data_IF_736748412402
#
_entry.id   IF_736748412402
#
_cell.length_a   1.000
_cell.length_b   1.000
_cell.length_c   1.000
_cell.angle_alpha   90.00
_cell.angle_beta   90.00
_cell.angle_gamma   90.00
#
_symmetry.space_group_name_H-M   'P 1'
#
loop_
_entity.id
_entity.type
_entity.pdbx_description
1 polymer ?
#
# COMPACT_ATOMS: atom_id res chain seq x y z
N UNK A 1 -17.09 26.04 -23.89
CA UNK A 1 -17.33 24.03 -23.49
C UNK A 1 -18.86 24.27 -22.71
N UNK A 2 -19.70 23.51 -22.66
CA UNK A 2 -20.85 23.47 -21.68
C UNK A 2 -20.82 23.10 -20.75
N UNK A 3 -20.80 23.58 -19.10
CA UNK A 3 -20.73 22.46 -17.87
C UNK A 3 -21.34 21.16 -18.00
N UNK A 4 -22.32 20.80 -18.55
CA UNK A 4 -23.03 19.53 -18.83
C UNK A 4 -21.93 18.76 -19.44
N UNK A 5 -20.98 19.43 -20.41
CA UNK A 5 -19.83 18.37 -21.43
C UNK A 5 -18.53 18.48 -20.25
N UNK A 6 -18.77 19.43 -19.31
CA UNK A 6 -17.19 19.26 -18.59
C UNK A 6 -17.69 17.81 -17.54
N UNK A 7 -18.55 17.98 -16.67
CA UNK A 7 -19.13 17.07 -16.02
C UNK A 7 -19.36 15.33 -16.50
N UNK A 8 -19.51 15.14 -17.81
CA UNK A 8 -19.79 13.94 -18.64
C UNK A 8 -18.14 13.61 -18.75
N UNK A 9 -16.67 14.42 -18.57
CA UNK A 9 -15.60 13.93 -18.99
C UNK A 9 -14.93 13.70 -17.49
N UNK A 10 -15.59 14.51 -16.46
CA UNK A 10 -14.98 14.37 -15.38
C UNK A 10 -15.94 12.77 -14.95
N UNK A 11 -17.03 12.66 -15.16
CA UNK A 11 -17.15 11.03 -15.15
C UNK A 11 -16.43 10.26 -15.11
N UNK A 12 -16.27 9.85 -16.56
CA UNK A 12 -15.12 9.67 -17.42
C UNK A 12 -14.15 9.25 -17.06
N UNK A 13 -13.62 10.47 -16.70
CA UNK A 13 -11.86 10.21 -16.13
C UNK A 13 -11.98 9.33 -14.89
N UNK A 14 -13.01 9.65 -13.96
CA UNK A 14 -12.92 9.15 -12.76
C UNK A 14 -13.40 7.35 -13.10
N UNK A 15 -14.42 7.14 -13.76
CA UNK A 15 -14.51 5.77 -13.97
C UNK A 15 -13.00 5.06 -15.09
N UNK A 16 -12.45 5.51 -15.41
CA UNK A 16 -10.96 5.23 -16.26
C UNK A 16 -10.00 5.30 -14.92
N UNK A 17 -10.04 6.41 -13.79
CA UNK A 17 -9.19 5.97 -12.95
C UNK A 17 -9.36 4.83 -12.06
N UNK A 18 -10.90 4.88 -11.93
CA UNK A 18 -10.90 3.79 -10.63
C UNK A 18 -11.16 2.16 -11.50
N UNK A 19 -11.13 2.06 -12.39
CA UNK A 19 -10.92 0.83 -13.15
C UNK A 19 -9.05 0.68 -13.13
N UNK A 20 -8.41 1.78 -13.28
CA UNK A 20 -6.92 1.59 -13.65
C UNK A 20 -6.31 1.02 -12.11
N UNK A 21 -6.82 1.54 -11.08
CA UNK A 21 -6.25 2.15 -9.62
C UNK A 21 -7.19 1.41 -8.68
N UNK A 22 -8.52 1.21 -8.94
CA UNK A 22 -9.54 0.53 -7.80
C UNK A 22 -9.99 -0.67 -7.76
N UNK A 23 -9.60 -1.28 -9.41
CA UNK A 23 -10.37 -2.62 -9.67
C UNK A 23 -11.81 -1.98 -10.16
N UNK A 24 -12.06 -1.13 -10.68
CA UNK A 24 -13.67 -1.16 -11.33
C UNK A 24 -13.62 -2.03 -12.74
N UNK A 25 -14.50 -1.95 -12.59
CA UNK A 25 -14.92 -2.43 -14.17
C UNK A 25 -14.37 -1.55 -15.98
N UNK A 26 -14.15 -2.17 -16.82
CA UNK A 26 -13.23 -1.00 -17.45
C UNK A 26 -14.66 -0.08 -18.34
N UNK A 27 -14.50 0.80 -18.57
CA UNK A 27 -15.64 2.20 -18.45
C UNK A 27 -15.53 1.72 -20.47
N UNK A 28 -16.79 1.88 -20.62
CA UNK A 28 -17.17 1.69 -22.27
C UNK A 28 -16.43 2.49 -23.07
N UNK A 29 -16.15 1.79 -24.00
CA UNK A 29 -14.96 2.02 -25.44
C UNK A 29 -13.76 2.42 -24.63
N UNK A 30 -13.51 1.67 -23.36
CA UNK A 30 -12.10 1.08 -23.73
C UNK A 30 -11.72 -0.53 -23.45
N UNK A 31 -10.76 -0.97 -23.89
CA UNK A 31 -10.19 -2.50 -23.63
C UNK A 31 -9.86 -2.76 -22.64
N UNK A 32 -10.41 -3.70 -22.22
CA UNK A 32 -10.52 -4.25 -20.92
C UNK A 32 -9.04 -4.67 -20.73
N UNK A 33 -8.78 -5.88 -21.62
CA UNK A 33 -7.65 -6.25 -21.63
C UNK A 33 -6.10 -5.62 -21.34
N UNK A 34 -6.38 -4.14 -22.36
CA UNK A 34 -5.15 -3.33 -22.02
C UNK A 34 -5.14 -2.35 -20.90
N UNK A 35 -6.25 -2.20 -20.53
CA UNK A 35 -6.87 -1.27 -18.92
C UNK A 35 -5.70 -2.45 -17.89
N UNK A 36 -5.71 -4.01 -18.19
CA UNK A 36 -5.48 -4.71 -16.91
C UNK A 36 -4.41 -4.82 -17.36
N UNK A 37 -3.40 -4.70 -18.16
CA UNK A 37 -1.86 -4.52 -18.87
C UNK A 37 -1.38 -3.08 -17.97
N UNK A 38 -2.23 -2.05 -17.72
CA UNK A 38 -1.84 -0.92 -17.58
C UNK A 38 -2.52 -0.74 -16.23
N UNK A 39 -2.95 -1.12 -15.40
CA UNK A 39 -3.45 -1.94 -13.90
C UNK A 39 -2.18 -2.52 -13.68
N UNK A 40 -2.03 -3.65 -13.58
CA UNK A 40 -0.86 -4.50 -13.35
C UNK A 40 1.02 -3.71 -13.78
N UNK A 41 0.63 -2.98 -14.41
CA UNK A 41 2.07 -2.14 -14.39
C UNK A 41 2.11 -0.99 -13.82
N UNK A 42 0.63 -0.38 -13.16
CA UNK A 42 0.82 0.74 -11.70
C UNK A 42 0.91 -0.18 -10.30
N UNK A 43 0.58 -1.63 -10.70
CA UNK A 43 0.68 -2.43 -9.11
C UNK A 43 2.29 -2.59 -9.21
N UNK A 44 2.71 -3.06 -10.10
CA UNK A 44 4.40 -3.11 -10.08
C UNK A 44 5.39 -1.87 -9.58
N UNK A 45 4.71 -0.63 -10.16
CA UNK A 45 5.47 0.24 -9.91
C UNK A 45 4.94 1.09 -8.50
N UNK A 46 3.47 0.07 -7.78
CA UNK A 46 3.28 0.84 -6.44
C UNK A 46 4.31 -0.02 -5.66
N UNK A 47 4.72 -1.33 -6.08
CA UNK A 47 5.98 -2.31 -5.50
C UNK A 47 7.61 -1.83 -5.38
N UNK A 48 7.47 -0.86 -6.31
CA UNK A 48 9.11 -0.63 -6.31
C UNK A 48 8.87 0.56 -5.63
N UNK A 49 8.08 1.31 -5.25
CA UNK A 49 8.07 2.84 -4.29
C UNK A 49 7.78 1.88 -3.23
N UNK A 50 7.19 1.02 -2.90
CA UNK A 50 7.01 0.44 -1.14
C UNK A 50 8.53 -0.36 -0.97
N UNK A 51 9.14 -1.27 -2.06
CA UNK A 51 10.98 -1.43 -1.75
C UNK A 51 11.79 -0.68 -1.36
N UNK A 52 11.21 1.28 -1.75
CA UNK A 52 12.23 1.98 -1.28
C UNK A 52 11.90 2.57 0.02
N UNK A 53 10.77 2.36 0.20
CA UNK A 53 10.00 2.98 1.68
C UNK A 53 10.40 1.92 3.06
N UNK A 54 10.23 1.25 2.20
CA UNK A 54 10.90 -0.09 3.21
C UNK A 54 11.32 -1.00 2.87
N UNK A 55 12.78 -0.79 2.27
CA UNK A 55 13.67 -1.87 2.18
C UNK A 55 13.59 -3.36 2.72
N UNK A 56 13.47 -3.01 3.66
CA UNK A 56 13.14 -4.52 5.07
C UNK A 56 12.49 -5.35 4.35
N UNK A 57 11.47 -5.32 3.69
CA UNK A 57 10.15 -6.00 3.17
C UNK A 57 10.83 -6.71 2.14
N UNK A 58 11.36 -6.60 1.06
CA UNK A 58 12.49 -7.47 0.00
C UNK A 58 13.75 -8.39 0.72
N UNK A 59 14.11 -7.57 1.83
CA UNK A 59 15.05 -8.55 2.37
C UNK A 59 14.42 -9.56 3.31
N UNK A 60 13.41 -9.14 3.64
CA UNK A 60 12.84 -10.38 4.64
C UNK A 60 11.83 -11.27 4.27
N UNK A 61 11.20 -10.87 2.94
CA UNK A 61 10.46 -11.99 1.81
C UNK A 61 11.76 -12.67 0.89
N UNK A 62 12.33 -11.96 0.50
CA UNK A 62 13.00 -11.90 -0.34
C UNK A 62 12.59 -11.85 -1.94
N UNK A 63 13.04 -10.46 -2.92
CA UNK A 63 12.85 -9.70 -3.80
C UNK A 63 11.58 -10.28 -4.99
N UNK A 64 11.81 -11.67 -5.38
CA UNK A 64 11.41 -11.90 -6.19
C UNK A 64 9.76 -12.44 -5.71
N UNK A 65 9.91 -13.07 -4.18
CA UNK A 65 8.06 -13.06 -3.68
C UNK A 65 7.99 -11.77 -3.05
N UNK A 66 8.62 -10.65 -2.58
CA UNK A 66 8.35 -9.43 -2.42
C UNK A 66 7.40 -9.30 -3.30
N UNK A 67 7.66 -8.88 -4.76
CA UNK A 67 7.44 -8.33 -5.62
C UNK A 67 5.46 -8.64 -6.26
N UNK A 68 6.16 -10.69 -5.88
CA UNK A 68 4.63 -11.38 -6.62
C UNK A 68 3.33 -10.99 -5.71
N UNK A 69 3.73 -11.15 -4.47
CA UNK A 69 2.79 -11.01 -3.22
C UNK A 69 2.21 -9.84 -2.97
N UNK A 70 3.53 -8.73 -3.38
CA UNK A 70 2.66 -6.96 -3.07
C UNK A 70 1.84 -6.95 -4.19
N UNK A 71 2.13 -7.15 -5.39
CA UNK A 71 1.11 -6.94 -6.62
C UNK A 71 -0.13 -7.90 -7.02
N UNK A 72 0.02 -9.12 -6.07
CA UNK A 72 -1.13 -9.87 -5.92
C UNK A 72 -2.19 -8.75 -4.52
N UNK A 73 -1.59 -8.62 -3.72
CA UNK A 73 -1.95 -7.89 -2.57
C UNK A 73 -2.51 -6.71 -3.57
N UNK A 74 -1.86 -5.79 -3.98
CA UNK A 74 -2.25 -4.48 -4.84
C UNK A 74 -3.35 -4.14 -5.84
N UNK A 75 -4.21 -5.67 -6.08
CA UNK A 75 -5.16 -5.76 -7.11
C UNK A 75 -6.35 -6.09 -6.34
N UNK A 76 -6.81 -6.49 -4.88
CA UNK A 76 -7.58 -6.36 -4.09
C UNK A 76 -7.46 -5.19 -3.23
N UNK A 77 -6.33 -4.51 -3.11
CA UNK A 77 -6.60 -3.14 -2.14
C UNK A 77 -5.99 -1.96 -2.36
N UNK A 78 -6.97 -1.22 -3.05
CA UNK A 78 -6.43 0.22 -4.01
C UNK A 78 -6.05 1.11 -2.67
N UNK A 79 -4.90 1.87 -3.26
CA UNK A 79 -4.37 2.68 -2.39
C UNK A 79 -4.91 3.89 -1.28
N UNK A 80 -4.96 3.56 -0.27
CA UNK A 80 -5.95 4.33 0.46
C UNK A 80 -5.01 5.86 1.00
N UNK A 81 -3.98 5.25 1.24
CA UNK A 81 -3.00 6.58 2.41
C UNK A 81 -1.50 6.24 1.51
N UNK A 82 -0.53 7.23 2.29
CA UNK A 82 0.85 6.90 1.89
C UNK A 82 1.50 5.70 1.63
N UNK A 83 2.47 5.60 1.15
CA UNK A 83 3.15 4.40 0.85
C UNK A 83 3.79 3.44 2.23
N UNK A 84 3.87 4.34 3.55
CA UNK A 84 4.29 4.21 4.30
C UNK A 84 3.25 3.43 5.33
N UNK A 85 2.26 4.04 5.29
CA UNK A 85 1.01 3.09 5.50
C UNK A 85 0.93 1.60 4.50
N UNK A 86 0.89 1.99 3.12
CA UNK A 86 0.70 0.85 2.07
C UNK A 86 1.58 -0.69 2.61
N UNK A 87 3.13 -0.16 2.72
CA UNK A 87 3.83 -0.86 3.10
C UNK A 87 3.20 -2.16 4.79
N UNK A 88 2.62 -0.67 5.79
CA UNK A 88 2.40 -1.17 6.79
C UNK A 88 1.01 -2.39 6.62
N UNK A 89 0.31 -2.02 6.14
CA UNK A 89 -1.06 -2.74 5.38
C UNK A 89 -0.34 -4.20 4.59
N UNK A 90 0.11 -4.01 3.96
CA UNK A 90 1.13 -5.04 3.47
C UNK A 90 1.16 -5.48 4.24
N UNK A 91 2.12 -5.72 5.27
CA UNK A 91 2.76 -6.35 6.31
C UNK A 91 1.71 -7.13 6.80
N UNK A 92 0.64 -6.58 6.96
CA UNK A 92 -0.22 -7.11 7.49
C UNK A 92 -1.08 -8.18 7.28
N UNK A 93 -1.66 -7.85 6.27
CA UNK A 93 -1.89 -8.66 5.14
C UNK A 93 -1.35 -10.09 5.14
N UNK A 94 0.20 -10.21 4.95
CA UNK A 94 0.52 -11.40 4.65
C UNK A 94 0.55 -12.03 5.73
N UNK A 95 0.86 -11.51 7.28
CA UNK A 95 1.03 -11.54 8.51
C UNK A 95 -0.64 -12.67 8.81
N UNK A 96 -1.56 -12.02 8.42
CA UNK A 96 -3.18 -12.79 8.79
C UNK A 96 -3.39 -13.89 7.48
N UNK A 97 -3.00 -13.56 6.10
CA UNK A 97 -3.72 -14.36 5.39
C UNK A 97 -2.80 -15.61 4.68
N UNK A 98 -1.34 -15.35 4.78
CA UNK A 98 -0.28 -16.09 4.28
C UNK A 98 0.61 -16.98 5.19
N UNK A 99 0.84 -17.84 4.56
CA UNK A 99 1.75 -19.05 5.34
C UNK A 99 2.98 -18.50 4.84
N UNK A 100 3.58 -17.91 6.05
CA UNK A 100 5.00 -17.68 5.80
C UNK A 100 6.06 -19.26 6.88
N UNK A 101 7.29 -19.11 6.07
CA UNK A 101 8.09 -19.91 7.20
C UNK A 101 8.26 -19.11 8.61
N UNK A 102 8.50 -19.75 9.41
CA UNK A 102 8.17 -18.99 11.12
C UNK A 102 9.87 -18.36 10.92
N UNK A 103 10.62 -18.09 10.44
CA UNK A 103 11.96 -17.32 10.54
C UNK A 103 11.49 -16.09 9.53
N UNK A 104 10.98 -16.00 8.76
CA UNK A 104 10.25 -14.49 7.81
C UNK A 104 8.93 -14.16 8.69
N UNK A 105 8.20 -15.20 9.20
CA UNK A 105 7.09 -14.35 9.63
C UNK A 105 7.34 -13.69 10.87
N UNK A 106 8.56 -14.07 11.59
CA UNK A 106 8.67 -13.50 13.13
C UNK A 106 9.39 -12.49 12.63
N UNK A 107 10.62 -12.21 11.75
CA UNK A 107 11.22 -11.30 11.10
C UNK A 107 9.94 -9.77 10.52
N UNK A 108 8.97 -10.47 9.72
CA UNK A 108 7.44 -9.59 9.71
C UNK A 108 7.03 -9.15 10.64
N UNK A 109 6.95 -9.60 11.56
CA UNK A 109 6.48 -9.11 12.64
C UNK A 109 6.82 -8.14 13.79
N UNK A 110 8.35 -8.71 13.85
CA UNK A 110 8.77 -7.37 14.49
C UNK A 110 8.84 -6.11 13.23
N UNK A 111 9.09 -6.32 12.15
CA UNK A 111 9.57 -4.65 11.70
C UNK A 111 8.11 -4.30 11.56
N UNK A 112 6.49 -4.82 11.62
CA UNK A 112 5.53 -4.43 11.93
C UNK A 112 5.70 -3.29 13.28
N UNK A 113 5.57 -4.27 14.23
CA UNK A 113 5.78 -3.75 15.45
C UNK A 113 6.33 -2.31 15.43
N UNK A 114 7.55 -2.48 15.03
CA UNK A 114 8.48 -1.27 14.75
C UNK A 114 7.98 -0.35 14.52
N UNK A 115 6.96 -0.39 13.46
CA UNK A 115 6.63 0.81 12.92
C UNK A 115 5.04 0.94 12.86
N UNK A 116 4.37 0.07 13.26
CA UNK A 116 2.94 0.40 13.63
C UNK A 116 2.76 0.95 15.04
N UNK A 117 3.75 0.94 15.84
CA UNK A 117 3.28 1.81 17.78
C UNK A 117 3.37 3.18 16.91
N UNK A 118 2.37 3.63 18.09
CA UNK A 118 2.40 5.21 18.12
C UNK A 118 4.04 5.79 17.90
N UNK A 119 4.35 7.05 17.37
CA UNK A 119 5.48 8.19 17.15
C UNK A 119 6.44 7.82 18.94
N UNK A 120 7.64 6.53 18.76
CA UNK A 120 8.19 5.83 19.95
C UNK A 120 8.19 7.32 20.81
N UNK A 121 8.08 6.95 22.11
CA UNK A 121 7.88 7.33 23.15
C UNK A 121 9.62 7.43 23.41
N UNK A 122 9.81 8.78 23.35
CA UNK A 122 11.61 8.82 23.77
C UNK A 122 11.91 7.59 24.71
N UNK A 123 12.85 7.07 24.46
CA UNK A 123 13.89 6.15 25.22
C UNK A 123 14.71 6.46 26.34
N UNK A 124 14.76 7.81 26.99
CA UNK A 124 14.62 8.57 28.50
C UNK A 124 13.54 8.82 29.29
N UNK A 125 13.89 8.05 30.33
CA UNK A 125 12.56 8.70 31.41
C UNK A 125 12.33 9.88 31.67
N UNK A 126 13.17 10.78 31.37
CA UNK A 126 13.35 12.42 31.55
C UNK A 126 12.34 13.14 30.25
N UNK A 127 12.39 12.13 29.14
CA UNK A 127 11.65 13.07 27.92
C UNK A 127 10.40 12.19 28.16
N UNK A 128 9.84 11.12 28.71
CA UNK A 128 8.47 10.35 28.78
C UNK A 128 7.65 11.68 30.04
N UNK A 129 8.64 11.86 30.83
CA UNK A 129 7.84 12.74 31.83
C UNK A 129 7.25 14.52 31.47
N UNK A 130 8.21 15.08 30.74
CA UNK A 130 7.89 16.00 29.49
C UNK A 130 7.06 16.12 28.70
N UNK A 131 6.59 14.76 28.26
CA UNK A 131 5.65 14.56 26.39
C UNK A 131 4.22 14.94 27.84
N UNK A 132 4.37 14.10 28.85
CA UNK A 132 3.14 13.27 29.49
C UNK A 132 2.75 15.14 30.26
N UNK A 133 3.74 16.11 30.62
CA UNK A 133 3.46 17.21 30.68
C UNK A 133 2.66 18.28 30.01
N UNK A 134 2.62 18.17 28.53
CA UNK A 134 2.64 19.25 27.42
C UNK A 134 0.70 18.71 27.38
N UNK A 135 0.23 17.65 27.89
CA UNK A 135 -1.09 17.57 27.55
C UNK A 135 -2.34 17.51 29.05
N UNK A 136 -1.59 18.71 29.89
CA UNK A 136 -2.48 19.10 30.71
C UNK A 136 -2.67 20.45 30.99
#
# INVERSE_FOLDING_TARGET
MSDAARARLAHRQTDLLSALVAGAPAPDGFDAARLDVQAGALRAKRADVVAKVAPELPEILGTARFRSEFTEYAAGHPMNANYRADALNFAAHLLAERALEIGVRRALRQWYRERSGPVPLPRSPLARLLHLARYR
#
